data_IF_102610679447
#
_entry.id   IF_102610679447
#
_cell.length_a   1.000
_cell.length_b   1.000
_cell.length_c   1.000
_cell.angle_alpha   90.00
_cell.angle_beta   90.00
_cell.angle_gamma   90.00
#
_symmetry.space_group_name_H-M   'P 1'
#
loop_
_entity.id
_entity.type
_entity.pdbx_description
1 polymer ?
#
# COMPACT_ATOMS: atom_id res chain seq x y z
N UNK A 1 18.28 -6.79 28.39
CA UNK A 1 18.28 -5.83 27.50
C UNK A 1 17.66 -5.55 26.06
N UNK A 2 17.87 -7.10 25.26
CA UNK A 2 17.66 -6.72 23.73
C UNK A 2 16.14 -6.78 23.39
N UNK A 3 15.39 -7.71 24.21
CA UNK A 3 13.66 -7.95 24.00
C UNK A 3 13.23 -6.38 24.14
N UNK A 4 13.38 -5.60 24.92
CA UNK A 4 12.63 -4.50 25.14
C UNK A 4 12.56 -3.56 24.20
N UNK A 5 14.23 -3.51 23.60
CA UNK A 5 13.81 -2.43 22.30
C UNK A 5 13.29 -3.30 21.28
N UNK A 6 13.28 -4.18 21.22
CA UNK A 6 12.87 -5.58 19.72
C UNK A 6 11.03 -4.70 19.80
N UNK A 7 10.29 -4.79 21.30
CA UNK A 7 8.88 -4.62 21.47
C UNK A 7 8.48 -3.11 21.21
N UNK A 8 9.43 -2.68 21.20
CA UNK A 8 8.82 -0.82 20.89
C UNK A 8 8.60 -0.23 19.26
N UNK A 9 10.18 -1.14 18.61
CA UNK A 9 10.15 -0.52 17.21
C UNK A 9 9.40 -1.02 16.23
N UNK A 10 9.04 -2.75 16.81
CA UNK A 10 7.70 -3.17 16.32
C UNK A 10 6.55 -2.90 16.70
N UNK A 11 6.21 -2.22 17.46
CA UNK A 11 5.19 -1.62 17.15
C UNK A 11 4.85 0.28 16.31
N UNK A 12 5.99 0.98 16.51
CA UNK A 12 6.23 1.86 15.72
C UNK A 12 6.10 1.46 13.85
N UNK A 13 6.59 0.65 13.82
CA UNK A 13 6.79 -0.09 12.58
C UNK A 13 5.38 -0.62 12.08
N UNK A 14 4.42 -1.58 12.83
CA UNK A 14 2.79 -1.44 12.46
C UNK A 14 2.24 0.13 12.32
N UNK A 15 2.61 0.77 13.26
CA UNK A 15 1.51 1.75 12.83
C UNK A 15 2.02 2.75 12.07
N UNK A 16 3.20 2.73 11.53
CA UNK A 16 4.24 3.07 9.78
C UNK A 16 3.28 2.32 8.95
N UNK A 17 3.15 1.09 8.98
CA UNK A 17 2.49 -0.17 7.99
C UNK A 17 1.14 0.67 7.91
N UNK A 18 0.37 0.78 9.21
CA UNK A 18 -1.19 1.51 8.84
C UNK A 18 -0.95 2.94 8.29
N UNK A 19 -0.44 3.66 8.59
CA UNK A 19 -0.69 5.31 7.89
C UNK A 19 -0.11 4.98 6.24
N UNK A 20 0.48 3.69 6.03
CA UNK A 20 1.19 3.78 4.45
C UNK A 20 0.33 3.36 4.16
N UNK A 21 -0.63 2.57 4.33
CA UNK A 21 -1.97 1.73 4.20
C UNK A 21 -3.12 2.49 4.00
N UNK A 22 -3.34 3.29 4.58
CA UNK A 22 -4.28 4.18 4.25
C UNK A 22 -3.79 5.12 3.37
N UNK A 23 -2.83 5.71 2.92
CA UNK A 23 -2.52 6.65 1.77
C UNK A 23 -2.29 5.63 0.43
N UNK A 24 -1.66 4.86 0.57
CA UNK A 24 -2.24 3.53 -0.49
C UNK A 24 -3.75 3.17 -0.79
N UNK A 25 -4.39 3.30 -0.12
CA UNK A 25 -5.75 3.43 -0.53
C UNK A 25 -6.45 4.59 -1.29
N UNK A 26 -6.27 5.78 -0.43
CA UNK A 26 -6.24 7.06 -0.89
C UNK A 26 -5.86 6.95 -2.48
N UNK A 27 -4.52 6.50 -2.68
CA UNK A 27 -3.93 6.70 -4.30
C UNK A 27 -4.84 5.82 -4.87
N UNK A 28 -5.06 4.36 -4.42
CA UNK A 28 -5.78 3.90 -5.19
C UNK A 28 -7.09 4.62 -5.65
N UNK A 29 -8.26 4.68 -4.87
CA UNK A 29 -8.87 5.99 -5.10
C UNK A 29 -8.97 6.67 -6.12
N UNK A 30 -7.91 7.77 -6.32
CA UNK A 30 -7.73 8.69 -6.81
C UNK A 30 -7.83 8.18 -8.56
N UNK A 31 -6.45 6.97 -8.20
CA UNK A 31 -6.44 6.55 -10.15
C UNK A 31 -7.60 5.72 -10.57
N UNK A 32 -8.86 4.82 -9.61
CA UNK A 32 -9.71 4.71 -10.29
C UNK A 32 -10.43 6.17 -10.54
N UNK A 33 -10.60 6.75 -9.68
CA UNK A 33 -11.74 8.25 -10.41
C UNK A 33 -10.28 9.30 -11.99
N UNK A 34 -9.62 9.24 -11.46
CA UNK A 34 -8.41 9.21 -12.79
C UNK A 34 -9.04 8.49 -14.26
N UNK A 35 -9.36 7.40 -13.42
CA UNK A 35 -9.34 5.91 -15.42
C UNK A 35 -10.78 6.32 -15.31
N UNK A 36 -11.80 7.03 -14.32
CA UNK A 36 -12.67 6.85 -14.81
C UNK A 36 -13.17 8.35 -15.58
N UNK A 37 -12.50 9.53 -15.40
CA UNK A 37 -12.63 10.66 -15.67
C UNK A 37 -11.39 10.94 -16.94
N UNK A 38 -10.54 10.57 -17.00
CA UNK A 38 -9.54 11.00 -17.81
C UNK A 38 -9.26 9.93 -18.67
N UNK A 39 -10.19 8.89 -18.74
CA UNK A 39 -9.57 8.32 -19.81
C UNK A 39 -10.87 8.29 -21.40
N UNK A 40 -10.24 7.52 -22.26
CA UNK A 40 -11.77 8.17 -23.52
C UNK A 40 -12.89 6.62 -22.86
N UNK A 41 -12.09 5.64 -22.52
CA UNK A 41 -12.80 4.10 -22.47
C UNK A 41 -12.19 3.78 -21.01
N UNK A 42 -13.31 2.87 -20.12
CA UNK A 42 -12.55 2.28 -18.61
C UNK A 42 -11.59 1.36 -19.08
N UNK A 43 -11.39 0.95 -20.40
CA UNK A 43 -10.07 -0.07 -20.94
C UNK A 43 -8.96 0.61 -21.00
N UNK A 44 -9.01 2.07 -21.67
CA UNK A 44 -7.51 2.94 -21.78
C UNK A 44 -6.77 3.40 -20.42
N UNK A 45 -5.48 3.02 -20.57
CA UNK A 45 -5.11 2.94 -19.64
C UNK A 45 -4.03 4.26 -19.48
N UNK A 46 -4.08 5.26 -20.51
CA UNK A 46 -3.21 6.49 -20.77
C UNK A 46 -4.54 7.45 -20.55
N UNK A 47 -4.41 8.51 -19.34
CA UNK A 47 -4.71 9.80 -19.11
C UNK A 47 -4.17 10.76 -20.24
N UNK A 48 -5.97 11.33 -20.63
CA UNK A 48 -5.87 12.40 -21.74
C UNK A 48 -5.56 14.14 -20.64
N UNK A 49 -5.74 14.24 -19.77
CA UNK A 49 -5.32 15.02 -18.61
C UNK A 49 -3.71 15.17 -18.34
N UNK A 50 -3.11 13.98 -17.77
CA UNK A 50 -1.65 13.94 -17.05
C UNK A 50 -0.44 12.83 -18.39
N UNK A 51 -0.93 12.16 -19.20
CA UNK A 51 -0.42 11.41 -20.07
C UNK A 51 0.13 10.12 -19.19
N UNK A 52 -0.17 9.83 -18.11
CA UNK A 52 0.26 8.92 -17.41
C UNK A 52 -0.61 7.20 -17.69
N UNK A 53 0.20 6.48 -17.32
CA UNK A 53 -0.47 4.93 -17.57
C UNK A 53 -0.83 4.70 -15.86
N UNK A 54 -2.34 5.11 -15.90
CA UNK A 54 -3.12 4.97 -14.58
C UNK A 54 -3.40 2.89 -14.12
N UNK A 55 -3.14 2.19 -15.56
CA UNK A 55 -3.01 0.76 -15.31
C UNK A 55 -1.88 0.21 -14.22
N UNK A 56 -0.81 1.12 -14.80
CA UNK A 56 0.35 0.83 -14.08
C UNK A 56 0.24 1.25 -12.70
N UNK A 57 -0.20 1.96 -12.43
CA UNK A 57 -0.64 2.77 -10.78
C UNK A 57 -1.05 1.95 -10.13
N UNK A 58 -2.15 1.39 -10.81
CA UNK A 58 -3.02 0.54 -10.24
C UNK A 58 -2.77 -0.87 -9.80
N UNK A 59 -1.58 -1.18 -10.98
CA UNK A 59 -0.67 -2.62 -10.21
C UNK A 59 0.16 -2.44 -9.57
N UNK A 60 0.84 -1.34 -9.41
CA UNK A 60 1.69 -0.59 -8.56
C UNK A 60 0.97 -0.40 -7.06
N UNK A 61 0.04 -0.10 -7.11
CA UNK A 61 -0.54 -0.10 -5.52
C UNK A 61 -1.20 -1.51 -4.62
N UNK A 62 -1.84 -2.10 -6.19
CA UNK A 62 -1.53 -3.64 -5.91
C UNK A 62 -0.70 -4.26 -5.17
N UNK A 63 0.90 -4.43 -6.13
CA UNK A 63 1.55 -4.87 -5.88
C UNK A 63 1.90 -4.60 -4.20
N UNK A 64 1.65 -3.19 -3.62
CA UNK A 64 1.91 -2.50 -2.61
C UNK A 64 1.06 -2.80 -1.45
N UNK A 65 0.03 -3.14 -1.87
CA UNK A 65 -1.12 -3.55 -0.71
C UNK A 65 -0.55 -5.27 -0.68
N UNK A 66 -0.29 -5.87 -1.64
CA UNK A 66 0.03 -7.90 -0.86
C UNK A 66 1.54 -7.07 -0.27
N UNK A 67 2.71 -6.67 -0.23
CA UNK A 67 3.51 -6.50 0.08
C UNK A 67 3.64 -5.78 1.40
N UNK A 68 2.54 -4.98 1.65
CA UNK A 68 2.38 -4.06 3.24
C UNK A 68 1.63 -5.27 4.37
N UNK A 69 0.69 -6.02 3.11
CA UNK A 69 -0.08 -7.57 4.31
C UNK A 69 0.78 -8.42 4.31
N UNK A 70 1.79 -8.95 3.73
CA UNK A 70 2.79 -9.82 3.89
C UNK A 70 4.05 -9.04 4.85
N UNK A 71 3.91 -8.36 4.97
CA UNK A 71 5.08 -7.95 6.10
C UNK A 71 4.23 -7.89 7.07
N UNK A 72 3.21 -7.62 7.42
CA UNK A 72 2.22 -7.09 8.29
C UNK A 72 1.96 -8.74 8.83
N UNK A 73 1.96 -9.81 8.40
CA UNK A 73 2.04 -11.11 9.00
C UNK A 73 2.79 -11.56 9.23
N UNK A 74 4.29 -11.19 8.61
CA UNK A 74 5.59 -11.64 9.10
C UNK A 74 5.41 -11.06 10.12
N UNK A 75 5.37 -9.61 10.34
CA UNK A 75 5.86 -9.05 11.76
C UNK A 75 5.28 -9.76 12.90
N UNK A 76 3.80 -9.93 13.07
CA UNK A 76 2.99 -10.32 13.90
C UNK A 76 3.35 -11.63 13.75
N UNK A 77 3.68 -12.57 13.15
CA UNK A 77 4.52 -13.85 12.94
C UNK A 77 5.98 -14.01 14.22
N UNK A 78 6.44 -13.43 13.47
CA UNK A 78 7.87 -12.81 14.82
C UNK A 78 7.48 -12.66 15.93
N UNK A 79 6.59 -12.06 16.21
CA UNK A 79 6.24 -11.37 18.00
C UNK A 79 5.72 -12.26 18.08
N UNK A 80 4.20 -12.85 17.75
CA UNK A 80 3.91 -14.30 18.28
C UNK A 80 4.52 -15.59 18.43
N UNK A 81 6.02 -15.65 18.12
CA UNK A 81 7.21 -16.60 17.88
C UNK A 81 8.24 -16.18 19.12
N UNK A 82 8.33 -14.81 19.77
CA UNK A 82 8.92 -14.44 20.67
C UNK A 82 8.14 -14.17 21.91
N UNK A 83 6.99 -14.85 22.46
CA UNK A 83 6.10 -15.08 23.33
C UNK A 83 6.56 -16.73 24.05
#
# INVERSE_FOLDING_TARGET
>A
MAGFLKTKWCKYLLVLLLLASCIEAFAYVNVLVSLKYETDAPAACISNVTGQDLCRQLNRSKAVALSAFASAVILLFLRFRSF
#
